data_IF_895996346483
#
_entry.id   IF_895996346483
#
_cell.length_a   1.000
_cell.length_b   1.000
_cell.length_c   1.000
_cell.angle_alpha   90.00
_cell.angle_beta   90.00
_cell.angle_gamma   90.00
#
_symmetry.space_group_name_H-M   'P 1'
#
loop_
_entity.id
_entity.type
_entity.pdbx_description
1 polymer ?
#
# COMPACT_ATOMS: atom_id res chain seq x y z
N UNK A 1 -8.80 -17.94 -6.54
CA UNK A 1 -8.91 -16.63 -5.94
C UNK A 1 -7.74 -15.47 -6.53
N UNK A 2 -7.92 -15.10 -7.65
CA UNK A 2 -6.47 -13.91 -7.87
C UNK A 2 -6.74 -12.92 -7.24
N UNK A 3 -5.59 -13.17 -6.00
CA UNK A 3 -5.77 -11.76 -5.54
C UNK A 3 -5.85 -10.20 -5.91
N UNK A 4 -6.75 -9.60 -6.44
CA UNK A 4 -6.77 -8.80 -6.87
C UNK A 4 -5.85 -7.92 -5.66
N UNK A 5 -4.71 -7.87 -6.27
CA UNK A 5 -3.88 -6.53 -4.90
C UNK A 5 -4.06 -5.63 -4.87
N UNK A 6 -5.06 -4.92 -4.51
CA UNK A 6 -5.07 -3.65 -4.18
C UNK A 6 -4.15 -3.42 -3.29
N UNK A 7 -3.24 -1.92 -3.98
CA UNK A 7 -2.59 -1.06 -2.94
C UNK A 7 -3.12 0.39 -3.42
N UNK A 8 -3.19 0.67 -1.18
CA UNK A 8 -3.76 1.82 -1.03
C UNK A 8 -2.33 2.92 -0.94
N UNK A 9 -2.19 4.26 -1.84
CA UNK A 9 -1.80 4.95 -1.54
C UNK A 9 -2.29 6.52 -1.50
N UNK A 10 -1.30 6.86 0.06
CA UNK A 10 -1.87 8.50 0.32
C UNK A 10 -0.62 9.41 -0.01
N UNK A 11 -0.85 10.56 -0.66
CA UNK A 11 0.09 11.89 -0.97
C UNK A 11 -0.02 13.05 0.11
N UNK A 12 0.83 13.10 1.09
CA UNK A 12 0.85 14.01 1.98
C UNK A 12 2.10 14.82 1.79
N UNK A 13 1.66 15.63 2.70
CA UNK A 13 3.13 17.01 2.83
C UNK A 13 4.70 16.08 2.96
N UNK A 14 4.32 14.91 3.78
CA UNK A 14 5.58 14.06 4.30
C UNK A 14 6.38 13.47 3.03
N UNK A 15 5.75 13.01 1.60
CA UNK A 15 5.90 12.52 0.71
C UNK A 15 4.61 11.43 0.20
N UNK A 16 5.11 10.06 -0.06
CA UNK A 16 4.06 9.33 -0.28
C UNK A 16 4.43 7.93 0.20
N UNK A 17 2.92 7.80 1.32
CA UNK A 17 2.71 6.66 1.53
C UNK A 17 2.22 5.51 0.91
N UNK A 18 2.35 4.18 0.69
CA UNK A 18 1.64 3.30 0.45
C UNK A 18 1.56 1.96 1.71
N UNK A 19 0.85 1.21 1.40
CA UNK A 19 -0.08 0.33 2.10
C UNK A 19 -0.55 -1.13 1.08
N UNK A 20 0.38 -1.65 0.81
CA UNK A 20 0.47 -2.71 -0.07
C UNK A 20 0.51 -4.44 0.68
N UNK A 21 -0.72 -5.11 -0.02
CA UNK A 21 -0.68 -7.02 0.64
C UNK A 21 0.80 -7.57 0.04
N UNK A 22 0.69 -8.88 0.98
CA UNK A 22 1.79 -9.54 0.77
C UNK A 22 1.21 -10.78 0.21
N UNK A 23 1.98 -11.87 -0.34
CA UNK A 23 2.11 -13.18 -0.62
C UNK A 23 1.43 -13.74 0.88
N UNK A 24 1.82 -13.45 1.60
CA UNK A 24 1.14 -13.87 3.16
C UNK A 24 0.18 -13.72 3.67
N UNK A 25 -0.74 -12.88 3.21
CA UNK A 25 -1.59 -12.03 3.48
C UNK A 25 -1.71 -11.10 4.36
N UNK A 26 -0.29 -10.57 5.17
CA UNK A 26 0.01 -9.56 5.45
C UNK A 26 -0.13 -8.28 5.31
N UNK A 27 -0.16 -7.04 5.68
CA UNK A 27 -0.10 -5.77 4.91
C UNK A 27 0.98 -5.05 5.28
N UNK A 28 1.69 -4.17 4.53
CA UNK A 28 2.86 -3.45 4.62
C UNK A 28 2.87 -2.02 4.05
N UNK A 29 3.80 -1.58 5.11
CA UNK A 29 3.68 -0.01 4.72
C UNK A 29 5.37 0.54 4.27
N UNK A 30 5.28 1.44 3.84
CA UNK A 30 6.35 2.43 2.98
C UNK A 30 5.96 3.97 3.04
N UNK A 31 6.82 4.82 2.79
CA UNK A 31 6.98 5.91 3.06
C UNK A 31 8.14 6.47 2.03
N UNK A 32 8.50 7.05 1.08
CA UNK A 32 8.98 7.33 0.08
C UNK A 32 9.85 6.51 0.03
N UNK A 33 11.58 6.47 -0.04
CA UNK A 33 12.65 6.44 -0.36
C UNK A 33 12.95 5.28 1.16
N UNK A 34 12.34 5.13 2.16
CA UNK A 34 12.59 3.86 3.37
C UNK A 34 12.37 2.87 2.78
N UNK A 35 12.93 1.68 3.67
CA UNK A 35 12.44 0.59 3.14
C UNK A 35 10.86 0.15 3.60
N UNK A 36 10.39 -1.34 2.89
CA UNK A 36 9.47 -1.38 3.55
C UNK A 36 9.28 -2.07 4.75
N UNK A 37 8.69 -1.15 5.81
CA UNK A 37 8.16 -1.34 7.36
C UNK A 37 7.19 -2.47 7.81
N UNK A 38 6.91 -2.11 8.89
CA UNK A 38 5.77 -3.50 9.51
C UNK A 38 5.24 -4.12 8.73
N UNK A 39 4.45 -5.35 8.96
CA UNK A 39 3.47 -5.92 8.83
C UNK A 39 2.45 -6.11 9.67
N UNK A 40 1.57 -5.87 9.16
CA UNK A 40 0.08 -5.75 9.69
C UNK A 40 -0.74 -6.63 9.18
N UNK A 41 -2.37 -7.36 9.90
CA UNK A 41 -2.82 -8.19 9.80
C UNK A 41 -4.08 -7.72 9.11
N UNK A 42 -4.35 -6.03 8.57
CA UNK A 42 -5.19 -5.49 8.07
C UNK A 42 -4.75 -4.40 7.23
N UNK A 43 -4.84 -3.72 6.04
CA UNK A 43 -4.92 -2.33 5.62
C UNK A 43 -4.92 -1.66 6.39
N UNK A 44 -6.27 -1.74 7.02
CA UNK A 44 -6.61 -0.42 8.18
C UNK A 44 -5.78 -0.27 9.33
N UNK A 45 -5.39 -1.30 9.93
CA UNK A 45 -4.24 -1.35 10.57
C UNK A 45 -3.16 -1.18 10.36
N UNK A 46 -2.61 -1.21 9.22
CA UNK A 46 -1.39 -0.50 8.40
C UNK A 46 -1.80 1.25 8.94
N UNK A 47 -2.60 1.63 8.25
CA UNK A 47 -3.10 2.94 7.99
C UNK A 47 -3.11 3.48 9.03
N UNK A 48 -4.23 2.90 10.40
CA UNK A 48 -3.49 3.67 11.75
C UNK A 48 -2.33 3.32 12.27
N UNK A 49 -1.26 2.84 11.93
CA UNK A 49 0.10 2.65 12.68
C UNK A 49 0.41 3.42 11.95
N UNK A 50 0.18 4.21 10.65
CA UNK A 50 1.05 5.18 9.79
C UNK A 50 0.73 6.59 10.64
N UNK A 51 -1.19 6.50 11.01
CA UNK A 51 -1.41 8.23 11.79
C UNK A 51 -1.14 7.90 12.98
N UNK A 52 -0.25 7.37 13.67
CA UNK A 52 0.35 7.38 15.00
C UNK A 52 1.42 8.35 15.11
N UNK A 53 2.93 8.10 13.57
CA UNK A 53 3.66 8.83 13.41
C UNK A 53 4.03 9.92 12.30
N UNK A 54 2.62 9.83 11.52
CA UNK A 54 3.00 10.65 10.32
C UNK A 54 1.03 11.19 10.31
N UNK A 55 1.45 12.82 9.48
CA UNK A 55 0.04 13.58 9.40
C UNK A 55 -0.53 12.70 8.20
N UNK A 56 -1.06 11.59 8.40
CA UNK A 56 -1.88 10.88 7.63
C UNK A 56 -3.08 10.05 7.72
N UNK A 57 -4.44 10.13 6.93
CA UNK A 57 -5.70 9.57 7.90
C UNK A 57 -5.50 8.23 8.24
N UNK A 58 -5.97 8.01 9.17
CA UNK A 58 -6.29 6.69 9.96
C UNK A 58 -7.74 5.58 9.27
N UNK A 59 -8.24 6.55 8.69
CA UNK A 59 -9.00 5.64 7.83
C UNK A 59 -8.77 5.42 5.99
N UNK A 60 -9.00 4.27 6.07
CA UNK A 60 -9.08 3.54 4.52
C UNK A 60 -9.42 4.07 3.45
N UNK A 61 -10.65 4.58 3.77
CA UNK A 61 -11.34 5.30 2.79
C UNK A 61 -10.99 6.36 2.55
N UNK A 62 -10.10 7.04 2.88
CA UNK A 62 -9.15 8.44 2.27
C UNK A 62 -8.38 8.71 1.59
N UNK A 63 -7.66 6.68 1.86
CA UNK A 63 -6.23 6.40 0.82
C UNK A 63 -6.86 6.50 -0.64
N UNK A 64 -6.30 6.81 -1.75
CA UNK A 64 -6.36 6.10 -2.98
C UNK A 64 -6.09 4.89 -2.92
N UNK A 65 -7.28 3.70 -3.62
CA UNK A 65 -7.13 2.51 -4.03
C UNK A 65 -7.08 2.64 -5.33
N UNK A 66 -5.83 1.92 -5.28
CA UNK A 66 -4.56 1.01 -7.13
C UNK A 66 -5.06 -0.08 -6.91
N UNK A 67 -5.85 -0.59 -7.98
CA UNK A 67 -5.65 -1.70 -8.17
C UNK A 67 -4.39 -2.49 -9.34
N UNK A 68 -3.30 -2.85 -8.45
CA UNK A 68 -2.34 -3.14 -8.87
C UNK A 68 -2.87 -4.60 -10.19
N UNK A 69 -3.28 -4.03 -10.91
CA UNK A 69 -3.25 -4.80 -12.11
C UNK A 69 -1.39 -5.60 -12.57
N UNK A 70 -1.31 -6.94 -11.94
CA UNK A 70 -0.56 -7.23 -12.92
C UNK A 70 -0.72 -7.94 -14.12
N UNK A 71 -0.56 -6.47 -15.37
CA UNK A 71 -0.34 -6.69 -16.52
C UNK A 71 0.99 -7.45 -16.85
N UNK A 72 0.44 -9.00 -17.21
CA UNK A 72 2.12 -9.62 -17.16
C UNK A 72 2.12 -9.23 -18.53
N UNK A 73 2.51 -8.05 -19.16
CA UNK A 73 3.03 -7.73 -20.62
C UNK A 73 4.45 -8.15 -20.64
N UNK A 74 4.91 -9.05 -20.77
CA UNK A 74 6.22 -9.64 -21.50
C UNK A 74 5.53 -9.79 -22.55
N UNK A 75 5.43 -8.31 -23.11
CA UNK A 75 4.98 -8.30 -24.65
C UNK A 75 6.27 -8.35 -25.36
N UNK A 76 6.65 -9.09 -26.33
CA UNK A 76 7.59 -9.34 -26.97
C UNK A 76 7.47 -7.64 -27.71
N UNK A 77 8.69 -6.79 -27.78
CA UNK A 77 8.63 -5.91 -28.56
C UNK A 77 9.22 -6.47 -29.72
N UNK A 78 8.76 -6.25 -31.16
CA UNK A 78 8.82 -6.58 -32.20
C UNK A 78 10.40 -6.70 -32.66
#
# INVERSE_FOLDING_TARGET
MDLDTVTYVFQGPEGTFSIKPRLSRRWRVKHDSAPWGDSFSTAQEAAQALAREFDVPEDLQEWTEVGDFHTDVGGLLP
#
